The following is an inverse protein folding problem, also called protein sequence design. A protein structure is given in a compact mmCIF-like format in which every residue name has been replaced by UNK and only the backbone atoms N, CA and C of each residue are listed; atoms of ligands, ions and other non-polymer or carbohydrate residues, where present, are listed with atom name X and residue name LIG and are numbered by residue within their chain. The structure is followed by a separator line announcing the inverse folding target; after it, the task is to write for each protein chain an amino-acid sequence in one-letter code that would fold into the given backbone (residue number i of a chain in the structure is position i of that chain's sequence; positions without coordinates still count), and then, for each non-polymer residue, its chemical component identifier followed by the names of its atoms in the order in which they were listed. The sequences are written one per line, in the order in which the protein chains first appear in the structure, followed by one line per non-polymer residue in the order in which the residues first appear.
data_IF_382779338814
#
_entry.id   IF_382779338814
#
_cell.length_a   1.000
_cell.length_b   1.000
_cell.length_c   1.000
_cell.angle_alpha   90.00
_cell.angle_beta   90.00
_cell.angle_gamma   90.00
#
_symmetry.space_group_name_H-M   'P 1'
#
loop_
_entity.id
_entity.type
_entity.pdbx_description
1 polymer ?
#
# COMPACT_ATOMS: atom_id res chain seq x y z
N UNK A 1 -8.49 -33.97 -1.05
CA UNK A 1 -9.43 -34.01 -2.24
C UNK A 1 -10.42 -33.55 -1.12
N UNK A 2 -10.88 -31.92 -1.55
CA UNK A 2 -12.01 -31.46 -0.18
C UNK A 2 -13.48 -31.25 -0.75
N UNK A 3 -14.38 -31.67 -0.16
CA UNK A 3 -15.65 -31.57 -0.13
C UNK A 3 -16.00 -29.90 -0.95
N UNK A 4 -16.87 -30.09 -1.55
CA UNK A 4 -17.28 -28.43 -1.77
C UNK A 4 -18.01 -27.82 -1.12
N UNK A 5 -17.49 -26.68 -0.49
CA UNK A 5 -18.22 -25.73 0.51
C UNK A 5 -19.42 -25.34 0.16
N UNK A 6 -20.43 -25.82 0.29
CA UNK A 6 -21.61 -24.64 -0.22
C UNK A 6 -22.12 -23.11 0.68
N UNK A 7 -22.79 -22.68 -0.20
CA UNK A 7 -22.74 -20.84 0.48
C UNK A 7 -24.00 -21.61 0.77
N UNK A 8 -23.61 -20.74 2.42
CA UNK A 8 -24.82 -20.58 3.58
C UNK A 8 -25.30 -19.31 3.67
N UNK A 9 -25.10 -18.42 2.68
CA UNK A 9 -26.06 -17.11 2.66
C UNK A 9 -27.83 -17.35 1.68
N UNK A 10 -28.87 -16.52 2.32
CA UNK A 10 -30.19 -17.32 2.04
C UNK A 10 -30.59 -16.75 0.40
N UNK A 11 -29.38 -15.85 0.23
CA UNK A 11 -29.04 -15.06 -1.21
C UNK A 11 -28.26 -16.13 -2.03
N UNK A 12 -27.58 -16.73 -1.55
CA UNK A 12 -27.07 -17.50 -2.60
C UNK A 12 -27.49 -18.98 -2.34
N UNK A 13 -28.71 -19.12 -1.82
CA UNK A 13 -29.29 -20.67 -1.92
C UNK A 13 -29.76 -21.54 -3.09
N UNK A 14 -30.55 -20.76 -4.07
CA UNK A 14 -30.08 -21.39 -5.40
C UNK A 14 -29.36 -22.03 -5.79
N UNK A 15 -27.86 -21.66 -5.19
CA UNK A 15 -26.84 -22.20 -5.86
C UNK A 15 -26.75 -23.55 -5.36
N UNK A 16 -26.99 -24.19 -4.50
CA UNK A 16 -27.56 -25.27 -3.72
C UNK A 16 -28.38 -26.31 -4.46
N UNK A 17 -29.21 -25.69 -5.06
CA UNK A 17 -30.42 -26.39 -6.39
C UNK A 17 -30.07 -26.86 -7.81
N UNK A 18 -29.29 -25.99 -8.30
CA UNK A 18 -28.35 -25.75 -9.75
C UNK A 18 -27.66 -27.16 -9.61
N UNK A 19 -27.89 -28.16 -10.84
CA UNK A 19 -26.87 -29.40 -11.35
C UNK A 19 -25.92 -29.08 -11.18
N UNK A 20 -24.94 -29.77 -10.50
CA UNK A 20 -23.20 -29.74 -10.13
C UNK A 20 -22.49 -28.97 -11.73
N UNK A 21 -22.56 -29.20 -12.80
CA UNK A 21 -22.18 -28.58 -13.81
C UNK A 21 -22.50 -27.31 -13.56
N UNK A 22 -23.82 -27.24 -14.08
CA UNK A 22 -24.60 -25.80 -13.79
C UNK A 22 -23.94 -24.43 -12.91
N UNK A 23 -23.75 -25.15 -11.44
CA UNK A 23 -23.61 -24.28 -11.05
C UNK A 23 -21.77 -24.05 -10.54
N UNK A 24 -21.15 -25.40 -10.83
CA UNK A 24 -19.73 -24.64 -11.43
C UNK A 24 -19.49 -23.61 -12.28
N UNK A 25 -20.37 -23.09 -13.38
CA UNK A 25 -20.01 -22.61 -14.42
C UNK A 25 -20.82 -21.17 -14.04
N UNK A 26 -21.69 -21.18 -13.17
CA UNK A 26 -22.29 -20.05 -12.79
C UNK A 26 -21.26 -19.44 -11.61
N UNK A 27 -20.38 -20.31 -10.67
CA UNK A 27 -19.20 -19.86 -9.87
C UNK A 27 -18.22 -19.37 -11.02
N UNK A 28 -17.90 -20.11 -12.16
CA UNK A 28 -16.84 -19.44 -12.61
C UNK A 28 -16.89 -18.07 -13.53
N UNK A 29 -18.46 -18.13 -13.55
CA UNK A 29 -19.09 -16.54 -13.79
C UNK A 29 -18.64 -15.01 -13.16
N UNK A 30 -19.69 -15.38 -12.01
CA UNK A 30 -19.41 -14.61 -10.66
C UNK A 30 -17.94 -13.99 -9.98
N UNK A 31 -17.03 -15.41 -10.28
CA UNK A 31 -15.54 -15.05 -10.30
C UNK A 31 -15.09 -14.06 -11.13
N UNK A 32 -15.57 -14.33 -12.33
CA UNK A 32 -14.88 -13.61 -13.18
C UNK A 32 -15.46 -11.90 -12.94
N UNK A 33 -16.55 -11.80 -12.84
CA UNK A 33 -17.77 -10.57 -12.44
C UNK A 33 -16.42 -9.81 -11.94
N UNK A 34 -16.94 -10.68 -10.28
CA UNK A 34 -16.24 -9.69 -9.10
C UNK A 34 -14.05 -9.75 -9.62
N UNK A 35 -13.79 -10.19 -10.18
CA UNK A 35 -11.75 -9.93 -10.69
C UNK A 35 -12.37 -9.34 -11.93
N UNK A 36 -13.27 -8.78 -12.52
CA UNK A 36 -13.32 -7.49 -13.26
C UNK A 36 -13.69 -6.08 -12.76
N UNK A 37 -15.01 -6.27 -11.88
CA UNK A 37 -14.88 -5.17 -10.81
C UNK A 37 -13.64 -4.70 -10.02
N UNK A 38 -12.98 -5.63 -9.49
CA UNK A 38 -11.89 -5.37 -8.65
C UNK A 38 -10.58 -4.79 -9.55
N UNK A 39 -10.61 -5.12 -11.11
CA UNK A 39 -9.85 -4.34 -11.62
C UNK A 39 -10.34 -2.56 -11.97
N UNK A 40 -11.42 -2.72 -12.19
CA UNK A 40 -12.58 -1.46 -11.89
C UNK A 40 -12.17 -0.45 -11.34
N UNK A 41 -12.37 -0.88 -10.14
CA UNK A 41 -11.73 -0.33 -8.45
C UNK A 41 -10.46 0.07 -8.95
N UNK A 42 -9.42 -0.55 -8.93
CA UNK A 42 -7.55 -0.63 -8.84
C UNK A 42 -7.70 0.52 -9.73
N UNK A 43 -8.44 0.57 -11.35
CA UNK A 43 -8.18 1.79 -12.03
C UNK A 43 -8.74 2.77 -11.71
N UNK A 44 -9.76 2.90 -11.41
CA UNK A 44 -10.01 4.45 -10.37
C UNK A 44 -9.18 4.64 -9.28
N UNK A 45 -8.87 4.21 -8.77
CA UNK A 45 -7.87 4.73 -7.57
C UNK A 45 -6.48 4.58 -7.66
N UNK A 46 -6.27 4.29 -9.02
CA UNK A 46 -4.82 4.88 -9.64
C UNK A 46 -4.78 5.98 -10.27
N UNK A 47 -6.15 6.37 -11.08
CA UNK A 47 -6.58 7.63 -11.41
C UNK A 47 -7.09 8.81 -10.66
N UNK A 48 -7.11 8.30 -9.56
CA UNK A 48 -7.35 9.24 -8.47
C UNK A 48 -6.40 9.78 -7.50
N UNK A 49 -5.23 8.47 -7.32
CA UNK A 49 -3.73 8.71 -7.11
C UNK A 49 -3.08 9.90 -7.84
N UNK A 50 -3.13 9.37 -9.43
CA UNK A 50 -2.69 10.28 -10.35
C UNK A 50 -2.97 11.91 -10.08
N UNK A 51 -4.50 12.16 -10.09
CA UNK A 51 -4.89 13.15 -10.16
C UNK A 51 -4.14 14.37 -8.87
N UNK A 52 -4.54 13.56 -7.37
CA UNK A 52 -4.08 13.95 -6.14
C UNK A 52 -2.47 14.26 -5.75
N UNK A 53 -1.78 13.64 -7.01
CA UNK A 53 -0.33 14.02 -7.15
C UNK A 53 -0.06 15.21 -8.15
N UNK A 54 -0.96 15.45 -9.32
CA UNK A 54 -0.74 16.65 -10.40
C UNK A 54 -1.52 17.51 -9.06
N UNK A 55 -2.48 17.40 -8.84
CA UNK A 55 -2.72 18.67 -7.80
C UNK A 55 -1.80 19.03 -6.42
N UNK A 56 -0.50 18.32 -6.88
CA UNK A 56 0.63 18.52 -5.28
C UNK A 56 0.15 18.00 -3.64
N UNK A 57 -0.76 16.89 -3.55
CA UNK A 57 -1.27 16.64 -2.76
C UNK A 57 -0.54 15.37 -2.81
N UNK A 58 0.13 15.17 -1.40
CA UNK A 58 1.02 13.78 -0.83
C UNK A 58 -0.06 12.69 -0.60
N UNK A 59 0.97 12.12 -1.69
CA UNK A 59 0.24 10.42 -1.50
C UNK A 59 1.28 9.55 -0.64
N UNK A 60 0.24 9.13 0.31
CA UNK A 60 1.51 7.69 0.90
C UNK A 60 2.23 8.26 2.67
N UNK A 61 2.72 7.32 3.12
CA UNK A 61 3.18 7.62 4.32
C UNK A 61 3.76 9.36 4.61
N UNK A 62 3.63 10.19 5.29
CA UNK A 62 4.42 10.95 5.96
C UNK A 62 5.46 11.04 6.25
N UNK A 63 6.68 11.86 5.47
CA UNK A 63 8.00 11.79 6.20
C UNK A 63 8.14 12.74 7.91
N UNK A 64 9.07 11.80 8.17
CA UNK A 64 9.30 12.68 9.81
C UNK A 64 10.49 13.29 9.23
N UNK A 65 9.89 14.47 9.51
CA UNK A 65 11.09 15.97 9.77
C UNK A 65 12.30 15.80 10.28
N UNK A 66 13.34 16.41 9.44
CA UNK A 66 14.91 16.12 10.29
C UNK A 66 15.39 17.82 9.94
N UNK A 67 15.47 18.02 11.25
CA UNK A 67 16.10 19.44 11.45
C UNK A 67 18.02 19.38 11.20
N UNK A 68 17.65 19.89 9.96
CA UNK A 68 19.24 19.95 9.47
C UNK A 68 20.23 20.97 10.23
N UNK A 69 19.65 21.44 11.18
CA UNK A 69 20.40 22.49 11.56
C UNK A 69 20.83 22.28 12.63
N UNK A 70 20.42 21.07 13.30
CA UNK A 70 21.00 20.14 14.53
C UNK A 70 21.90 19.34 13.95
N UNK A 71 21.92 19.06 13.09
CA UNK A 71 22.34 17.67 12.18
C UNK A 71 23.65 18.35 12.21
N UNK A 72 23.60 19.66 11.30
CA UNK A 72 25.58 20.44 11.14
C UNK A 72 25.98 20.62 12.16
N UNK A 73 25.03 20.78 13.66
CA UNK A 73 25.68 21.27 14.97
C UNK A 73 26.17 19.97 15.19
N UNK A 74 25.86 18.79 15.62
CA UNK A 74 26.11 17.52 16.16
C UNK A 74 27.05 17.19 15.12
N UNK A 75 27.02 16.88 13.87
CA UNK A 75 28.61 16.91 13.00
C UNK A 75 29.46 17.51 13.38
N UNK A 76 29.25 18.65 13.25
CA UNK A 76 30.17 19.99 13.94
C UNK A 76 31.00 19.31 15.31
N UNK A 77 30.34 18.70 16.23
CA UNK A 77 31.25 18.28 17.29
C UNK A 77 31.71 16.71 16.98
N UNK A 78 31.64 16.13 16.17
CA UNK A 78 32.57 14.86 15.09
C UNK A 78 31.70 13.64 15.93
N UNK A 79 30.04 14.00 16.07
CA UNK A 79 29.52 12.51 16.61
C UNK A 79 29.33 11.56 15.10
N UNK A 80 29.02 10.65 15.51
CA UNK A 80 28.86 10.07 14.06
C UNK A 80 27.29 9.90 13.69
N UNK A 81 27.38 9.60 12.46
CA UNK A 81 26.03 9.32 11.84
C UNK A 81 24.60 8.14 12.48
N UNK A 82 24.88 7.31 13.29
CA UNK A 82 24.66 6.92 13.94
C UNK A 82 23.79 7.20 15.66
N UNK A 83 24.96 8.18 15.92
CA UNK A 83 24.20 8.63 17.30
C UNK A 83 23.90 9.98 16.62
N UNK A 84 23.94 10.96 15.59
CA UNK A 84 23.20 11.44 15.26
C UNK A 84 21.66 11.27 14.55
N UNK A 85 21.43 10.24 14.37
CA UNK A 85 20.26 9.39 13.88
C UNK A 85 19.53 9.18 15.68
N UNK A 86 20.34 8.79 16.10
CA UNK A 86 19.69 8.65 17.71
C UNK A 86 18.78 10.31 18.48
N UNK A 87 19.65 10.97 17.88
CA UNK A 87 19.40 12.29 18.54
C UNK A 87 18.47 12.73 18.35
N UNK A 88 18.23 13.04 16.86
CA UNK A 88 17.19 13.31 15.97
C UNK A 88 15.66 12.05 15.94
N UNK A 89 15.84 11.20 16.40
CA UNK A 89 15.04 10.63 16.52
C UNK A 89 13.97 9.42 15.56
N UNK A 90 15.47 9.95 14.34
CA UNK A 90 15.21 9.01 13.17
C UNK A 90 15.83 7.92 12.74
N UNK A 91 15.57 6.69 12.07
CA UNK A 91 16.23 5.15 11.81
C UNK A 91 17.62 5.76 10.82
N UNK A 92 18.99 5.20 11.31
CA UNK A 92 19.82 5.14 10.58
C UNK A 92 20.02 5.25 9.04
N UNK A 93 18.98 4.44 8.79
CA UNK A 93 18.32 4.02 6.79
C UNK A 93 17.96 5.43 6.77
N UNK A 94 16.91 5.84 7.57
CA UNK A 94 16.54 7.30 7.00
C UNK A 94 17.01 8.17 7.15
N UNK A 95 18.12 8.85 7.70
CA UNK A 95 18.60 9.70 7.66
C UNK A 95 19.94 9.53 6.40
N UNK A 96 20.47 8.62 6.35
CA UNK A 96 21.27 8.01 5.62
C UNK A 96 20.55 8.73 3.96
N UNK A 97 19.27 7.53 3.93
CA UNK A 97 18.79 8.32 2.71
C UNK A 97 18.49 9.87 2.56
N UNK A 98 18.12 10.29 3.24
CA UNK A 98 17.89 11.83 3.19
C UNK A 98 19.08 12.68 2.70
N UNK A 99 20.65 12.31 3.21
CA UNK A 99 21.29 13.12 3.42
C UNK A 99 21.43 12.81 1.98
N UNK A 100 21.77 11.23 1.48
CA UNK A 100 21.61 11.70 0.04
C UNK A 100 21.24 12.39 -1.37
N UNK A 101 19.53 12.11 -0.80
CA UNK A 101 18.46 12.85 -1.29
C UNK A 101 19.04 14.91 -1.04
N UNK A 102 19.61 15.17 -0.22
CA UNK A 102 19.73 16.50 -0.18
C UNK A 102 20.89 17.13 -0.53
N UNK A 103 21.98 16.07 -0.95
CA UNK A 103 23.21 16.01 -1.31
C UNK A 103 23.12 16.28 -3.16
N UNK A 104 21.98 15.46 -3.59
CA UNK A 104 21.34 15.33 -4.86
C UNK A 104 20.63 15.77 -5.29
N UNK A 105 20.13 17.49 -4.41
CA UNK A 105 19.28 18.47 -4.38
C UNK A 105 19.86 20.01 -5.18
#
# INVERSE_FOLDING_TARGET
MGAPVPPVSPRESFLQSLDPQVRKLVIAVLAWAAERERELLRQRTREGMRRAKLEGKRVGRPRKPIDWKKYEELRGKGLSLRDVARVLGVGYSTLRRRLREEYER
#
